data_IF_170146462354
#
_entry.id   IF_170146462354
#
_cell.length_a   1.000
_cell.length_b   1.000
_cell.length_c   1.000
_cell.angle_alpha   90.00
_cell.angle_beta   90.00
_cell.angle_gamma   90.00
#
_symmetry.space_group_name_H-M   'P 1'
#
loop_
_entity.id
_entity.type
_entity.pdbx_description
1 polymer ?
#
# COMPACT_ATOMS: atom_id res chain seq x y z
N UNK A 1 15.24 14.78 -33.30
CA UNK A 1 14.98 13.16 -33.27
C UNK A 1 14.08 12.67 -32.47
N UNK A 2 12.85 12.19 -32.54
CA UNK A 2 12.26 11.44 -32.00
C UNK A 2 12.28 11.05 -30.60
N UNK A 3 12.14 12.13 -29.53
CA UNK A 3 12.33 11.18 -28.10
C UNK A 3 12.17 9.80 -28.18
N UNK A 4 12.92 9.16 -27.37
CA UNK A 4 13.17 7.89 -27.28
C UNK A 4 12.03 7.56 -26.09
N UNK A 5 11.28 5.96 -26.90
CA UNK A 5 9.88 5.75 -25.62
C UNK A 5 10.57 5.32 -24.54
N UNK A 6 9.18 5.57 -23.42
CA UNK A 6 9.58 5.30 -22.41
C UNK A 6 9.26 4.04 -22.16
N UNK A 7 10.50 3.36 -21.01
CA UNK A 7 9.94 1.70 -20.90
C UNK A 7 9.57 1.87 -19.28
N UNK A 8 8.34 1.05 -19.32
CA UNK A 8 7.48 0.48 -17.79
C UNK A 8 7.42 -1.04 -17.81
N UNK A 9 7.84 -1.25 -16.92
CA UNK A 9 7.81 -1.97 -16.24
C UNK A 9 6.11 -2.70 -15.53
N UNK A 10 5.56 -3.81 -16.10
CA UNK A 10 4.67 -3.51 -15.58
C UNK A 10 4.43 -5.10 -15.16
N UNK A 11 3.93 -4.61 -13.24
CA UNK A 11 4.03 -6.08 -12.38
C UNK A 11 2.60 -6.25 -12.04
N UNK A 12 2.20 -7.21 -12.55
CA UNK A 12 1.24 -7.94 -12.71
C UNK A 12 1.05 -9.33 -11.15
N UNK A 13 -0.28 -8.88 -10.84
CA UNK A 13 0.20 -9.96 -9.71
C UNK A 13 -1.74 -10.78 -10.16
N UNK A 14 -1.12 -11.81 -10.33
CA UNK A 14 -2.34 -12.82 -10.54
C UNK A 14 -3.34 -13.13 -9.70
N UNK A 15 -4.29 -12.96 -10.22
CA UNK A 15 -5.88 -13.09 -9.64
C UNK A 15 -6.21 -11.45 -9.69
N UNK A 16 -6.06 -10.94 -10.30
CA UNK A 16 -6.13 -9.22 -10.33
C UNK A 16 -6.92 -9.53 -11.79
N UNK A 17 -8.45 -8.50 -11.34
CA UNK A 17 -9.74 -8.51 -12.98
C UNK A 17 -8.96 -7.59 -13.36
N UNK A 18 -8.40 -7.86 -14.69
CA UNK A 18 -8.25 -6.98 -15.71
C UNK A 18 -8.93 -6.44 -16.88
N UNK A 19 -10.23 -7.36 -17.04
CA UNK A 19 -11.25 -7.02 -18.04
C UNK A 19 -12.79 -7.50 -17.41
N UNK A 20 -13.32 -6.35 -18.31
CA UNK A 20 -14.65 -5.53 -17.74
C UNK A 20 -15.82 -6.51 -18.43
N UNK A 21 -15.09 -7.71 -19.79
CA UNK A 21 -16.33 -8.43 -20.08
C UNK A 21 -16.50 -9.47 -19.49
N UNK A 22 -17.95 -10.24 -19.78
CA UNK A 22 -18.92 -11.12 -18.73
C UNK A 22 -18.68 -12.27 -19.10
N UNK A 23 -17.92 -12.51 -19.67
CA UNK A 23 -17.51 -13.94 -20.16
C UNK A 23 -17.01 -14.73 -19.55
N UNK A 24 -16.41 -14.41 -18.11
CA UNK A 24 -16.39 -15.20 -17.09
C UNK A 24 -14.66 -15.67 -16.71
N UNK A 25 -13.53 -14.98 -17.84
CA UNK A 25 -12.28 -15.58 -17.92
C UNK A 25 -11.53 -13.81 -17.35
N UNK A 26 -11.63 -13.23 -16.13
CA UNK A 26 -11.26 -11.61 -16.36
C UNK A 26 -10.54 -11.54 -15.39
N UNK A 27 -9.96 -12.47 -15.15
CA UNK A 27 -8.49 -12.55 -14.16
C UNK A 27 -7.13 -12.88 -14.72
N UNK A 28 -6.38 -12.16 -15.36
CA UNK A 28 -4.85 -13.12 -15.48
C UNK A 28 -4.30 -14.03 -14.19
N UNK A 29 -4.18 -15.51 -14.59
CA UNK A 29 -4.08 -16.52 -13.58
C UNK A 29 -3.11 -16.61 -13.76
N UNK A 30 -2.57 -16.74 -15.22
CA UNK A 30 -0.96 -17.23 -15.59
C UNK A 30 -0.55 -16.11 -16.29
N UNK A 31 0.94 -16.35 -17.06
CA UNK A 31 2.06 -15.64 -17.68
C UNK A 31 0.98 -15.60 -18.71
N UNK A 32 0.67 -16.61 -19.23
CA UNK A 32 -0.01 -17.07 -21.08
C UNK A 32 -0.65 -15.97 -20.91
N UNK A 33 -1.74 -15.32 -20.28
CA UNK A 33 -2.83 -14.96 -20.21
C UNK A 33 -2.42 -13.32 -20.48
N UNK A 34 -1.16 -13.25 -20.23
CA UNK A 34 -0.47 -11.45 -20.20
C UNK A 34 -0.65 -10.96 -21.80
N UNK A 35 -0.32 -12.20 -22.73
CA UNK A 35 0.08 -11.30 -24.03
C UNK A 35 -1.67 -11.30 -24.81
N UNK A 36 -2.43 -12.37 -25.21
CA UNK A 36 -4.15 -11.67 -25.18
C UNK A 36 -4.77 -10.69 -24.40
N UNK A 37 -4.54 -10.60 -23.27
CA UNK A 37 -4.70 -9.62 -22.46
C UNK A 37 -4.62 -7.78 -22.70
N UNK A 38 -3.28 -7.90 -23.46
CA UNK A 38 -2.55 -6.63 -23.86
C UNK A 38 -2.86 -6.08 -25.45
N UNK A 39 -2.89 -7.12 -25.84
CA UNK A 39 -3.38 -7.26 -27.67
C UNK A 39 -4.86 -6.63 -27.22
N UNK A 40 -5.63 -6.51 -26.10
CA UNK A 40 -6.90 -6.22 -26.58
C UNK A 40 -6.96 -4.84 -26.17
N UNK A 41 -5.39 -3.99 -25.62
CA UNK A 41 -5.53 -2.49 -25.15
C UNK A 41 -4.41 -2.08 -25.65
N UNK A 42 -4.66 -1.42 -27.54
CA UNK A 42 -3.38 -1.21 -28.08
C UNK A 42 -2.91 0.22 -27.72
N UNK A 43 -3.91 0.77 -27.29
CA UNK A 43 -3.52 2.07 -26.86
C UNK A 43 -2.47 2.14 -26.08
N UNK A 44 -2.14 1.21 -24.63
CA UNK A 44 -1.02 1.03 -23.55
C UNK A 44 0.20 0.79 -24.38
N UNK A 45 0.20 -0.25 -25.65
CA UNK A 45 1.13 -0.03 -26.52
C UNK A 45 1.84 1.27 -27.23
N UNK A 46 1.18 2.38 -27.27
CA UNK A 46 1.24 3.51 -28.05
C UNK A 46 1.81 4.65 -27.42
N UNK A 47 1.67 4.36 -25.93
CA UNK A 47 2.12 5.55 -24.93
C UNK A 47 3.61 4.93 -24.17
N UNK A 48 3.99 3.27 -24.35
CA UNK A 48 5.40 3.20 -23.70
C UNK A 48 5.38 1.77 -24.12
N UNK A 49 6.64 1.30 -24.07
CA UNK A 49 7.26 0.31 -24.26
C UNK A 49 7.09 -0.80 -23.35
N UNK A 50 6.30 -1.71 -23.09
CA UNK A 50 5.84 -1.84 -21.64
C UNK A 50 6.53 -3.83 -21.41
N UNK A 51 6.88 -4.02 -20.56
CA UNK A 51 7.23 -5.03 -20.03
C UNK A 51 6.79 -5.60 -18.84
N UNK A 52 5.90 -7.08 -19.29
CA UNK A 52 5.08 -7.54 -18.26
C UNK A 52 5.98 -8.05 -17.52
N UNK A 53 5.73 -8.34 -15.88
CA UNK A 53 5.84 -9.25 -15.05
C UNK A 53 5.12 -9.96 -13.91
N UNK A 54 4.94 -11.42 -14.21
CA UNK A 54 3.89 -11.87 -13.23
C UNK A 54 4.60 -12.33 -12.23
N UNK A 55 3.50 -12.04 -11.17
CA UNK A 55 3.68 -12.39 -9.86
C UNK A 55 2.67 -13.32 -9.32
N UNK A 56 2.22 -14.45 -8.48
CA UNK A 56 1.15 -14.96 -7.80
C UNK A 56 0.81 -16.04 -9.06
N UNK A 57 0.55 -16.84 -9.11
CA UNK A 57 -0.17 -17.76 -9.95
C UNK A 57 -1.31 -18.77 -9.54
N UNK A 58 -2.12 -19.46 -9.39
CA UNK A 58 -3.11 -19.85 -9.27
C UNK A 58 -3.03 -21.17 -8.08
N UNK A 59 -1.58 -21.32 -7.98
CA UNK A 59 -1.94 -21.51 -6.45
C UNK A 59 -1.53 -20.66 -5.49
N UNK A 60 -1.09 -19.53 -5.54
CA UNK A 60 -1.24 -19.00 -4.67
C UNK A 60 -2.53 -17.96 -4.39
N UNK A 61 -3.50 -18.20 -2.92
CA UNK A 61 -4.70 -17.63 -2.90
C UNK A 61 -4.78 -16.10 -2.46
N UNK A 62 -3.94 -15.43 -1.56
CA UNK A 62 -4.10 -14.11 -1.21
C UNK A 62 -2.58 -14.01 -1.12
N UNK A 63 -2.12 -12.34 -1.72
CA UNK A 63 -0.69 -11.98 -1.72
C UNK A 63 -0.43 -11.85 -0.38
N UNK A 64 0.89 -11.58 -0.08
CA UNK A 64 1.01 -11.39 1.43
C UNK A 64 3.01 -10.59 1.37
N UNK A 65 3.68 -10.34 2.05
CA UNK A 65 4.64 -10.08 2.31
C UNK A 65 5.81 -10.44 1.62
N UNK A 66 5.73 -11.71 1.53
CA UNK A 66 6.42 -12.50 0.58
C UNK A 66 6.28 -12.11 -1.02
N UNK A 67 5.22 -11.89 -1.95
CA UNK A 67 4.99 -11.60 -2.66
C UNK A 67 5.46 -9.84 -2.76
N UNK A 68 5.67 -9.18 -2.17
CA UNK A 68 5.65 -8.07 -1.87
C UNK A 68 6.56 -7.56 -1.82
N UNK A 69 7.98 -8.30 -1.49
CA UNK A 69 8.95 -8.32 -1.06
C UNK A 69 9.82 -8.83 -2.64
N UNK A 70 9.38 -9.80 -3.19
CA UNK A 70 9.74 -10.27 -4.54
C UNK A 70 9.31 -9.27 -5.39
N UNK A 71 8.24 -8.34 -5.07
CA UNK A 71 8.40 -6.93 -6.25
C UNK A 71 9.01 -6.11 -5.88
N UNK A 72 9.84 -5.12 -4.84
CA UNK A 72 11.00 -4.83 -4.50
C UNK A 72 11.80 -5.14 -4.64
N UNK A 73 12.08 -6.58 -4.76
CA UNK A 73 13.47 -7.01 -5.12
C UNK A 73 13.28 -6.79 -6.59
N UNK A 74 12.29 -7.30 -7.69
CA UNK A 74 12.08 -6.79 -9.44
C UNK A 74 11.97 -5.47 -9.40
N UNK A 75 11.85 -4.71 -8.74
CA UNK A 75 12.12 -2.88 -8.76
C UNK A 75 13.23 -2.86 -8.77
N UNK A 76 14.05 -3.11 -8.02
CA UNK A 76 15.06 -3.14 -7.59
C UNK A 76 16.26 -3.26 -8.80
N UNK A 77 16.04 -4.65 -9.11
CA UNK A 77 17.00 -5.38 -9.93
C UNK A 77 16.83 -4.72 -11.28
N UNK A 78 15.70 -3.84 -11.50
CA UNK A 78 15.23 -2.82 -13.11
C UNK A 78 14.99 -1.70 -12.88
N UNK A 79 15.40 -1.11 -11.60
CA UNK A 79 15.42 0.71 -11.71
C UNK A 79 16.33 1.62 -12.26
N UNK A 80 17.29 1.00 -12.84
CA UNK A 80 18.16 1.77 -13.91
C UNK A 80 17.72 1.42 -15.23
N UNK A 81 17.23 0.25 -15.38
CA UNK A 81 16.84 -0.12 -17.07
C UNK A 81 15.12 0.62 -17.83
N UNK A 82 14.20 0.78 -16.30
CA UNK A 82 12.90 1.61 -16.42
C UNK A 82 12.80 2.87 -16.30
N UNK A 83 12.09 3.65 -16.97
CA UNK A 83 11.55 5.26 -16.75
C UNK A 83 10.97 5.01 -15.55
N UNK A 84 9.73 3.95 -15.50
CA UNK A 84 8.92 3.54 -14.10
C UNK A 84 8.43 1.81 -13.87
N UNK A 85 7.34 2.19 -13.50
CA UNK A 85 6.54 1.11 -13.01
C UNK A 85 4.97 1.07 -12.48
N UNK A 86 4.43 0.18 -13.07
CA UNK A 86 2.76 0.27 -12.27
C UNK A 86 2.75 -1.07 -12.05
N UNK A 87 1.94 -1.24 -11.06
CA UNK A 87 1.49 -2.54 -10.48
C UNK A 87 0.15 -2.58 -9.94
N UNK A 88 -0.34 -3.75 -10.65
CA UNK A 88 -1.78 -4.10 -10.96
C UNK A 88 -2.18 -5.17 -8.99
N UNK A 89 -2.56 -5.20 -8.39
CA UNK A 89 -2.78 -5.49 -7.00
C UNK A 89 -4.02 -5.94 -6.83
N UNK A 90 -4.51 -6.86 -5.76
CA UNK A 90 -6.18 -6.83 -5.47
C UNK A 90 -6.26 -5.73 -4.70
N UNK A 91 -7.60 -5.01 -4.41
CA UNK A 91 -7.93 -4.09 -3.93
C UNK A 91 -7.68 -4.24 -2.44
N UNK A 92 -7.98 -5.58 -1.77
CA UNK A 92 -8.44 -5.80 -0.65
C UNK A 92 -7.10 -5.45 0.36
N UNK A 93 -5.67 -6.06 -0.30
CA UNK A 93 -4.38 -5.35 0.34
C UNK A 93 -3.47 -4.68 -0.30
N UNK A 94 -4.33 -4.00 -1.60
CA UNK A 94 -3.65 -2.42 -1.77
C UNK A 94 -2.60 -1.92 -1.34
N UNK A 95 -3.58 -1.35 -0.09
CA UNK A 95 -2.90 -0.08 0.72
C UNK A 95 -1.64 -1.13 1.80
N UNK A 96 -1.84 -2.39 2.18
CA UNK A 96 -0.30 -3.14 2.96
C UNK A 96 0.46 -3.17 1.99
N UNK A 97 0.36 -3.33 0.82
CA UNK A 97 1.32 -3.97 -0.10
C UNK A 97 2.05 -2.55 -0.59
N UNK A 98 1.40 -1.01 -0.92
CA UNK A 98 2.13 -0.06 -1.11
C UNK A 98 2.95 0.64 -0.02
N UNK A 99 1.88 0.54 0.92
CA UNK A 99 2.72 0.66 2.30
C UNK A 99 3.78 0.38 2.55
N UNK A 100 4.17 -1.31 2.34
CA UNK A 100 5.14 -2.01 2.65
C UNK A 100 6.16 -1.40 1.55
N UNK A 101 6.19 -1.23 0.04
CA UNK A 101 6.99 -0.84 -1.11
C UNK A 101 7.39 0.21 -0.74
N UNK A 102 6.85 1.58 -0.07
CA UNK A 102 7.02 2.91 0.50
C UNK A 102 8.35 2.90 1.27
N UNK A 103 8.26 1.89 2.41
CA UNK A 103 9.61 1.31 3.43
C UNK A 103 10.67 0.50 2.67
N UNK A 104 10.53 -0.10 1.97
CA UNK A 104 11.14 -0.86 1.31
C UNK A 104 12.19 -0.10 0.58
N UNK A 105 11.66 0.96 -0.68
CA UNK A 105 11.72 1.29 -1.50
C UNK A 105 12.93 2.57 -1.38
N UNK A 106 14.15 2.96 -0.61
CA UNK A 106 14.48 3.93 0.08
C UNK A 106 14.90 5.08 -1.17
N UNK A 107 15.04 6.24 -1.15
CA UNK A 107 15.76 6.81 -2.18
C UNK A 107 14.95 6.95 -3.49
N UNK A 108 13.67 6.68 -3.52
CA UNK A 108 13.42 5.95 -5.08
C UNK A 108 13.13 6.92 -5.88
N UNK A 109 13.95 7.04 -7.31
CA UNK A 109 14.36 7.83 -8.37
C UNK A 109 13.23 7.82 -9.33
N UNK A 110 12.56 6.72 -10.03
CA UNK A 110 11.03 6.66 -10.60
C UNK A 110 9.54 6.12 -10.05
N UNK A 111 9.02 6.39 -10.58
CA UNK A 111 7.21 6.48 -10.04
C UNK A 111 7.07 4.78 -9.66
N UNK A 112 6.39 4.61 -8.83
CA UNK A 112 6.07 3.08 -8.83
C UNK A 112 4.35 3.54 -8.23
N UNK A 113 3.95 2.91 -9.47
CA UNK A 113 2.39 3.01 -9.25
C UNK A 113 1.47 1.98 -9.32
N UNK A 114 0.53 2.00 -7.79
CA UNK A 114 -0.16 0.80 -8.08
C UNK A 114 -1.77 1.63 -8.05
N UNK A 115 -2.25 -0.11 -8.82
CA UNK A 115 -3.36 0.31 -9.10
C UNK A 115 -4.66 -1.14 -9.30
N UNK A 116 -5.54 -1.05 -9.94
CA UNK A 116 -6.73 -1.96 -9.57
C UNK A 116 -7.67 -1.99 -10.13
N UNK A 117 -8.85 -2.72 -9.91
CA UNK A 117 -9.80 -3.18 -10.31
C UNK A 117 -10.98 -2.95 -9.08
N UNK A 118 -11.85 -2.23 -8.97
CA UNK A 118 -12.95 -1.85 -7.92
C UNK A 118 -14.04 -3.35 -8.14
N UNK A 119 -13.85 -3.64 -9.07
CA UNK A 119 -15.35 -4.70 -9.94
C UNK A 119 -15.21 -6.34 -9.12
N UNK A 120 -15.57 -6.82 -8.49
CA UNK A 120 -15.15 -7.68 -7.81
C UNK A 120 -15.22 -8.85 -8.67
N UNK A 121 -14.65 -10.15 -8.60
CA UNK A 121 -14.63 -11.26 -9.26
C UNK A 121 -15.95 -11.80 -9.25
N UNK A 122 -16.61 -12.17 -8.10
CA UNK A 122 -17.83 -12.56 -8.09
C UNK A 122 -18.88 -11.94 -8.65
N UNK A 123 -18.99 -10.40 -9.30
CA UNK A 123 -20.06 -9.72 -9.99
C UNK A 123 -20.19 -10.39 -11.46
N UNK A 124 -18.36 -10.74 -12.04
CA UNK A 124 -18.51 -11.46 -13.32
C UNK A 124 -19.18 -12.61 -13.29
N UNK A 125 -19.12 -13.20 -12.87
CA UNK A 125 -19.90 -14.71 -12.61
C UNK A 125 -21.04 -14.65 -12.56
N UNK A 126 -22.18 -13.55 -12.42
CA UNK A 126 -23.70 -13.76 -12.06
C UNK A 126 -23.85 -12.76 -12.86
N UNK A 127 -24.86 -13.88 -14.07
CA UNK A 127 -25.72 -12.98 -15.31
C UNK A 127 -26.79 -11.81 -15.05
N UNK A 128 -26.72 -11.58 -13.24
CA UNK A 128 -27.49 -10.02 -13.28
C UNK A 128 -26.43 -8.64 -13.09
N UNK A 129 -25.56 -9.25 -13.61
CA UNK A 129 -24.43 -8.36 -13.35
C UNK A 129 -24.69 -6.38 -14.68
N UNK A 130 -25.45 -6.82 -15.78
CA UNK A 130 -25.51 -5.67 -16.75
C UNK A 130 -25.90 -4.19 -15.46
N UNK A 131 -26.90 -4.56 -15.28
CA UNK A 131 -27.52 -3.06 -14.15
C UNK A 131 -26.35 -2.67 -12.99
N UNK A 132 -25.82 -3.90 -12.37
CA UNK A 132 -24.48 -3.79 -11.65
C UNK A 132 -23.46 -3.27 -12.04
N UNK A 133 -22.54 -4.20 -13.11
CA UNK A 133 -22.01 -3.37 -13.82
C UNK A 133 -22.28 -1.82 -14.41
N UNK A 134 -23.20 -1.33 -14.98
CA UNK A 134 -23.67 -0.07 -15.14
C UNK A 134 -23.40 0.80 -14.24
N UNK A 135 -23.16 0.32 -12.80
CA UNK A 135 -22.99 1.54 -11.75
C UNK A 135 -21.45 1.43 -11.44
N UNK A 136 -20.78 0.42 -12.01
CA UNK A 136 -19.41 0.29 -11.99
C UNK A 136 -18.98 1.00 -13.22
N UNK A 137 -19.74 1.77 -14.22
CA UNK A 137 -18.65 1.97 -15.56
C UNK A 137 -18.05 3.08 -15.10
N UNK A 138 -16.34 3.05 -15.67
CA UNK A 138 -15.67 3.53 -15.76
C UNK A 138 -14.38 3.55 -14.14
N UNK A 139 -14.83 2.95 -13.55
CA UNK A 139 -14.14 2.06 -12.14
C UNK A 139 -13.51 0.75 -12.88
N UNK A 140 -13.36 0.34 -13.61
CA UNK A 140 -12.91 -0.85 -14.61
C UNK A 140 -11.18 -0.83 -14.34
N UNK A 141 -10.63 -1.76 -14.36
CA UNK A 141 -9.47 -1.62 -14.35
C UNK A 141 -8.35 -0.78 -15.71
N UNK A 142 -9.43 -1.04 -17.03
CA UNK A 142 -8.68 -0.44 -18.22
C UNK A 142 -8.83 1.18 -17.99
N UNK A 143 -9.11 1.77 -17.16
CA UNK A 143 -8.98 3.65 -17.30
C UNK A 143 -7.79 3.30 -16.29
N UNK A 144 -8.17 2.59 -15.04
CA UNK A 144 -7.07 2.75 -13.75
C UNK A 144 -5.58 2.63 -14.82
N UNK A 145 -5.62 1.61 -15.12
CA UNK A 145 -4.37 1.36 -15.77
C UNK A 145 -3.64 2.50 -16.82
N UNK A 146 -4.70 3.03 -17.77
CA UNK A 146 -4.20 3.95 -18.53
C UNK A 146 -3.34 4.93 -17.76
N UNK A 147 -4.94 5.31 -16.82
CA UNK A 147 -4.10 6.45 -15.97
C UNK A 147 -2.47 5.89 -15.19
N UNK A 148 -2.74 5.30 -14.40
CA UNK A 148 -1.38 4.67 -13.94
C UNK A 148 -0.23 4.71 -14.75
N UNK A 149 -0.30 4.62 -16.32
CA UNK A 149 0.93 4.18 -17.70
C UNK A 149 1.39 5.76 -17.24
N UNK A 150 0.19 6.53 -17.67
CA UNK A 150 0.21 7.96 -17.72
C UNK A 150 1.71 8.78 -16.73
N UNK A 151 0.61 8.10 -15.13
CA UNK A 151 1.53 8.60 -14.32
C UNK A 151 3.07 7.95 -14.29
N UNK A 152 3.08 6.73 -14.65
CA UNK A 152 4.39 6.37 -14.60
C UNK A 152 5.26 6.44 -15.51
N UNK A 153 5.38 7.41 -16.56
CA UNK A 153 5.48 7.99 -17.35
C UNK A 153 6.67 9.12 -17.34
N UNK A 154 6.09 9.73 -16.59
CA UNK A 154 5.64 11.45 -16.17
C UNK A 154 5.64 12.03 -14.63
N UNK A 155 5.13 11.01 -14.09
CA UNK A 155 4.85 11.06 -12.38
C UNK A 155 5.83 11.41 -11.54
N UNK A 156 5.73 11.54 -10.10
CA UNK A 156 6.52 11.41 -9.16
C UNK A 156 7.21 10.43 -9.11
N UNK A 157 8.49 10.41 -8.60
CA UNK A 157 9.24 9.17 -8.30
C UNK A 157 9.03 9.13 -6.46
N UNK A 158 7.78 8.76 -6.53
CA UNK A 158 7.14 8.09 -5.48
C UNK A 158 6.47 6.90 -5.55
N UNK A 159 6.61 6.04 -4.14
CA UNK A 159 5.40 4.78 -4.28
C UNK A 159 3.89 5.62 -3.99
N UNK A 160 3.00 5.11 -4.96
CA UNK A 160 1.67 5.92 -5.08
C UNK A 160 0.35 4.83 -5.68
N UNK A 161 -0.96 5.44 -5.33
CA UNK A 161 -1.69 4.89 -6.03
C UNK A 161 -2.84 5.33 -6.83
N UNK A 162 -3.15 4.88 -8.18
CA UNK A 162 -4.06 5.71 -8.75
C UNK A 162 -5.39 5.03 -8.92
N UNK A 163 -6.07 5.58 -8.93
CA UNK A 163 -7.70 5.56 -8.76
C UNK A 163 -8.44 6.42 -9.17
N UNK A 164 -9.35 5.90 -10.62
CA UNK A 164 -10.16 7.01 -10.97
C UNK A 164 -9.66 8.17 -11.56
N UNK A 165 -9.63 9.57 -11.28
CA UNK A 165 -8.71 10.23 -11.62
C UNK A 165 -7.85 11.49 -10.56
N UNK A 166 -7.15 10.45 -9.51
CA UNK A 166 -6.39 10.96 -8.25
C UNK A 166 -5.21 9.57 -7.61
N UNK A 167 -4.51 10.62 -8.31
CA UNK A 167 -3.20 9.48 -7.89
C UNK A 167 -2.83 10.03 -6.67
N UNK A 168 -2.19 9.30 -5.29
CA UNK A 168 -2.20 9.35 -3.87
C UNK A 168 -0.99 8.70 -3.30
N UNK A 169 -0.46 9.70 -2.40
CA UNK A 169 0.56 8.97 -1.79
C UNK A 169 0.28 7.62 -1.16
N UNK A 170 0.99 6.58 -1.24
CA UNK A 170 0.85 5.29 -0.52
C UNK A 170 0.46 5.16 0.64
N UNK A 171 1.11 5.32 1.54
CA UNK A 171 1.53 5.28 2.80
C UNK A 171 0.68 6.60 3.57
N UNK A 172 0.09 7.65 2.77
CA UNK A 172 -0.53 8.48 3.70
C UNK A 172 -2.56 7.81 3.21
N UNK A 173 -2.45 6.95 2.23
CA UNK A 173 -3.86 6.89 1.42
C UNK A 173 -4.71 5.96 2.69
N UNK A 174 -6.15 6.03 2.60
CA UNK A 174 -6.89 5.52 3.05
C UNK A 174 -7.97 4.63 2.18
N UNK A 175 -9.45 4.15 2.14
CA UNK A 175 -10.05 3.44 1.33
C UNK A 175 -11.49 4.41 2.03
N UNK A 176 -12.36 4.91 0.61
CA UNK A 176 -13.27 6.16 0.99
C UNK A 176 -14.44 4.62 1.21
N UNK A 177 -15.22 5.12 1.79
CA UNK A 177 -16.59 3.98 2.75
C UNK A 177 -17.17 4.16 1.20
N UNK A 178 -17.40 5.47 0.38
CA UNK A 178 -18.34 5.41 -0.46
C UNK A 178 -17.73 4.84 -2.33
N UNK A 179 -18.92 4.27 -3.13
CA UNK A 179 -18.87 3.74 -4.15
C UNK A 179 -18.56 5.05 -4.83
N UNK A 180 -17.02 5.28 -5.02
CA UNK A 180 -17.00 6.17 -5.45
C UNK A 180 -15.56 6.06 -6.95
N UNK A 181 -15.53 7.03 -7.24
CA UNK A 181 -14.32 6.68 -9.18
C UNK A 181 -13.34 6.83 -7.91
N UNK A 182 -13.02 7.54 -6.72
CA UNK A 182 -11.97 7.58 -6.52
C UNK A 182 -12.05 6.95 -5.23
N UNK A 183 -11.62 5.37 -5.07
CA UNK A 183 -11.79 4.53 -4.01
C UNK A 183 -10.75 4.74 -3.21
N UNK A 184 -9.60 5.39 -3.14
CA UNK A 184 -8.77 5.80 -2.27
C UNK A 184 -8.47 6.99 -1.93
N UNK A 185 -8.06 7.73 -0.95
CA UNK A 185 -7.97 9.38 -0.98
C UNK A 185 -7.11 9.43 0.21
N UNK A 186 -6.40 10.53 0.21
CA UNK A 186 -5.42 10.91 1.33
C UNK A 186 -5.75 12.96 1.55
N UNK A 187 -4.75 12.92 2.91
CA UNK A 187 -4.77 14.28 2.91
C UNK A 187 -4.14 15.31 1.39
N UNK A 188 -4.40 16.34 1.66
CA UNK A 188 -4.57 17.34 1.01
C UNK A 188 -3.07 17.22 0.05
N UNK A 189 -2.20 17.63 0.44
CA UNK A 189 -0.54 17.46 0.54
C UNK A 189 -0.46 16.17 0.36
N UNK A 190 -1.01 15.02 0.74
CA UNK A 190 -0.91 13.36 -0.52
C UNK A 190 -1.53 12.89 -1.43
N UNK A 191 -2.39 14.15 -1.78
CA UNK A 191 -2.55 14.10 -3.23
C UNK A 191 -1.74 14.22 -3.93
N UNK A 192 -0.85 13.46 -4.47
CA UNK A 192 0.12 13.84 -5.76
C UNK A 192 -0.34 14.23 -7.15
N UNK A 193 -0.94 14.02 -7.45
CA UNK A 193 -1.58 14.35 -9.17
C UNK A 193 -3.18 14.04 -9.35
N UNK A 194 -3.46 15.02 -10.06
CA UNK A 194 -5.25 14.85 -10.72
C UNK A 194 -5.26 14.52 -12.28
N UNK A 195 -5.84 14.09 -12.85
CA UNK A 195 -5.95 13.60 -13.98
C UNK A 195 -7.42 13.79 -14.67
N UNK A 196 -7.72 15.15 -15.30
CA UNK A 196 -8.87 15.44 -16.19
C UNK A 196 -8.24 15.61 -17.65
N UNK A 197 -8.15 16.98 -18.12
CA UNK A 197 -7.99 17.28 -19.50
C UNK A 197 -6.37 16.87 -19.64
N UNK A 198 -5.76 16.80 -18.73
CA UNK A 198 -3.94 16.76 -18.73
C UNK A 198 -3.98 16.38 -17.46
N UNK A 199 -2.61 15.60 -17.07
CA UNK A 199 -1.87 15.92 -15.77
C UNK A 199 -1.46 16.84 -14.97
N UNK A 200 -2.12 16.84 -13.80
CA UNK A 200 -1.89 17.97 -12.54
C UNK A 200 -0.65 17.58 -11.57
N UNK A 201 0.46 17.79 -11.67
CA UNK A 201 1.27 17.27 -10.67
C UNK A 201 1.07 18.10 -9.15
N UNK A 202 0.67 17.71 -7.82
CA UNK A 202 0.89 18.72 -6.96
C UNK A 202 2.69 19.01 -6.36
N UNK A 203 2.81 20.54 -6.39
CA UNK A 203 3.82 20.89 -5.58
C UNK A 203 4.40 20.17 -4.06
N UNK A 204 3.92 19.45 -3.06
CA UNK A 204 4.06 18.52 -2.65
C UNK A 204 4.39 16.99 -2.87
N UNK A 205 4.35 16.72 -4.59
CA UNK A 205 5.12 15.27 -5.13
C UNK A 205 6.04 15.74 -4.83
N UNK A 206 7.13 14.47 -4.91
CA UNK A 206 8.41 14.21 -4.75
C UNK A 206 8.95 14.07 -6.55
N UNK A 207 9.46 15.04 -7.17
CA UNK A 207 10.04 14.96 -8.28
C UNK A 207 11.09 13.89 -8.32
N UNK A 208 11.95 14.12 -7.66
CA UNK A 208 13.59 13.58 -7.79
C UNK A 208 13.72 12.91 -6.61
N UNK A 209 14.29 11.92 -6.28
CA UNK A 209 15.34 11.61 -4.96
C UNK A 209 16.59 12.15 -5.29
N UNK A 210 17.68 12.80 -4.45
CA UNK A 210 18.78 12.92 -4.53
C UNK A 210 19.79 11.86 -3.81
N UNK A 211 19.25 11.08 -3.49
CA UNK A 211 20.20 9.83 -2.39
C UNK A 211 20.13 8.80 -3.33
N UNK A 212 21.11 7.91 -3.04
CA UNK A 212 21.22 6.74 -3.81
C UNK A 212 20.27 5.43 -2.79
N UNK A 213 19.39 5.33 -4.35
CA UNK A 213 18.36 3.69 -4.02
C UNK A 213 18.96 2.89 -3.31
N UNK A 214 18.39 2.76 -2.34
CA UNK A 214 18.26 1.37 -1.70
C UNK A 214 17.30 0.53 -1.71
N UNK A 215 17.14 -0.76 -1.39
CA UNK A 215 16.09 -1.90 -1.24
C UNK A 215 16.23 -2.32 0.41
N UNK A 216 15.39 -2.31 0.99
CA UNK A 216 15.69 -2.26 2.67
C UNK A 216 14.17 -3.53 2.85
N UNK A 217 14.42 -4.60 2.42
CA UNK A 217 13.40 -5.66 2.26
C UNK A 217 12.99 -6.58 3.36
N UNK A 218 13.89 -5.64 5.01
CA UNK A 218 13.72 -6.86 5.66
C UNK A 218 12.46 -6.62 6.83
N UNK A 219 11.71 -7.68 6.82
CA UNK A 219 10.41 -7.15 7.63
C UNK A 219 10.20 -8.11 8.76
N UNK A 220 9.62 -8.30 9.60
CA UNK A 220 9.74 -8.89 10.79
C UNK A 220 7.66 -9.12 10.68
N UNK A 221 7.58 -10.09 10.28
CA UNK A 221 5.87 -10.59 10.04
C UNK A 221 5.08 -10.90 11.27
N UNK A 222 6.17 -11.50 12.44
CA UNK A 222 5.55 -11.79 13.64
C UNK A 222 5.09 -10.45 14.63
N UNK A 223 4.02 -10.02 14.57
CA UNK A 223 3.41 -8.86 14.75
C UNK A 223 1.92 -9.32 15.17
N UNK A 224 1.60 -9.03 15.99
CA UNK A 224 -0.09 -9.16 16.81
C UNK A 224 -0.56 -7.75 16.63
N UNK A 225 -1.73 -7.85 16.15
CA UNK A 225 -2.65 -6.64 16.12
C UNK A 225 -3.75 -7.01 17.03
N UNK A 226 -4.17 -5.85 17.64
CA UNK A 226 -5.47 -6.22 18.42
C UNK A 226 -6.14 -4.64 18.81
N UNK A 227 -7.77 -4.49 18.27
CA UNK A 227 -8.67 -3.25 18.72
C UNK A 227 -8.70 -3.34 20.84
N UNK A 228 -8.34 -2.36 21.16
CA UNK A 228 -8.99 -2.30 22.60
C UNK A 228 -10.00 -1.85 22.78
N UNK A 229 -11.03 -1.86 23.42
CA UNK A 229 -11.89 -1.28 24.27
C UNK A 229 -12.45 -0.99 25.23
N UNK A 230 -12.29 -0.08 26.00
CA UNK A 230 -12.69 0.38 27.22
C UNK A 230 -13.18 -0.96 27.99
N UNK A 231 -14.04 -1.74 27.52
CA UNK A 231 -14.54 -2.72 28.23
C UNK A 231 -13.76 -4.35 28.43
N UNK A 232 -12.79 -4.01 27.62
CA UNK A 232 -12.11 -5.84 27.15
C UNK A 232 -11.49 -5.83 28.67
N UNK A 233 -11.70 -7.40 28.70
CA UNK A 233 -10.66 -8.15 29.44
C UNK A 233 -8.93 -8.22 28.95
N UNK A 234 -8.72 -8.18 30.42
CA UNK A 234 -7.07 -8.60 30.13
C UNK A 234 -6.98 -9.92 29.81
N UNK A 235 -7.66 -10.57 29.31
CA UNK A 235 -7.56 -11.83 28.78
C UNK A 235 -7.27 -12.30 27.54
N UNK A 236 -7.50 -11.54 26.82
CA UNK A 236 -7.73 -11.41 25.40
C UNK A 236 -6.30 -10.76 24.86
N UNK A 237 -5.87 -9.81 25.59
CA UNK A 237 -4.37 -9.54 25.17
C UNK A 237 -3.09 -10.65 26.22
N UNK A 238 -3.75 -10.84 27.13
CA UNK A 238 -3.01 -12.22 27.49
C UNK A 238 -2.40 -13.19 27.12
N UNK A 239 -3.97 -13.52 26.14
CA UNK A 239 -3.79 -14.98 25.01
C UNK A 239 -2.98 -13.81 23.58
N UNK A 240 -3.03 -12.54 23.54
CA UNK A 240 -2.05 -12.16 22.33
C UNK A 240 -0.84 -12.12 22.92
N UNK A 241 -0.02 -12.29 23.98
CA UNK A 241 1.43 -11.90 24.27
C UNK A 241 1.76 -13.22 24.48
N UNK A 242 0.80 -14.67 25.01
CA UNK A 242 1.03 -15.66 25.35
C UNK A 242 1.76 -16.16 23.73
N UNK A 243 1.49 -15.87 22.53
CA UNK A 243 1.64 -16.27 21.50
C UNK A 243 3.41 -15.88 21.00
N UNK A 244 4.43 -15.16 22.03
CA UNK A 244 5.22 -14.71 22.30
C UNK A 244 5.66 -13.46 20.52
N UNK A 245 4.78 -12.90 20.14
CA UNK A 245 5.02 -11.90 18.91
C UNK A 245 6.28 -11.48 19.07
N UNK A 246 6.95 -10.62 17.88
CA UNK A 246 7.77 -9.96 18.06
C UNK A 246 7.60 -8.80 18.36
N UNK A 247 6.18 -8.42 18.30
CA UNK A 247 5.59 -7.03 18.45
C UNK A 247 4.23 -7.06 18.62
N UNK A 248 3.83 -5.81 19.49
CA UNK A 248 2.32 -5.91 19.22
C UNK A 248 1.97 -4.71 18.62
N UNK A 249 0.54 -4.19 17.92
CA UNK A 249 0.28 -3.12 17.84
C UNK A 249 -1.46 -3.09 18.62
N UNK A 250 -1.42 -2.13 19.06
CA UNK A 250 -3.46 -2.20 20.20
C UNK A 250 -3.32 -0.85 19.42
N UNK A 251 -4.48 -0.40 18.61
CA UNK A 251 -5.69 0.13 17.92
C UNK A 251 -6.53 0.81 19.33
N UNK A 252 -6.38 1.91 19.93
CA UNK A 252 -6.55 2.60 20.75
C UNK A 252 -7.51 3.78 20.89
N UNK A 253 -8.63 4.51 20.85
CA UNK A 253 -8.86 5.44 21.43
C UNK A 253 -9.00 6.12 22.66
N UNK A 254 -8.67 5.14 23.38
CA UNK A 254 -8.64 5.20 24.90
C UNK A 254 -7.19 4.91 24.94
N UNK A 255 -6.35 6.10 24.91
CA UNK A 255 -4.47 5.51 25.14
C UNK A 255 -4.70 5.50 26.86
N UNK A 256 -4.98 6.71 27.72
CA UNK A 256 -4.39 5.94 29.27
C UNK A 256 -5.31 4.99 29.61
N UNK A 257 -6.69 4.59 29.57
CA UNK A 257 -7.12 3.59 29.98
C UNK A 257 -5.76 2.15 29.12
N UNK A 258 -5.66 1.58 28.33
CA UNK A 258 -4.71 1.40 27.55
C UNK A 258 -3.59 1.04 27.76
N UNK A 259 -3.04 2.22 28.51
CA UNK A 259 -1.49 2.18 29.33
C UNK A 259 -1.77 2.17 30.55
N UNK A 260 -2.89 1.99 31.29
CA UNK A 260 -3.17 1.74 32.60
C UNK A 260 -3.12 -0.10 32.76
N UNK A 261 -4.15 -0.30 31.84
CA UNK A 261 -4.23 -1.82 31.09
C UNK A 261 -2.85 -2.43 31.15
N UNK A 262 -1.82 -2.14 30.64
CA UNK A 262 -1.06 -2.42 29.84
C UNK A 262 0.55 -2.82 31.35
N UNK A 263 0.14 -1.52 32.09
CA UNK A 263 1.13 -1.46 33.30
C UNK A 263 1.13 -2.40 34.28
N UNK A 264 0.01 -2.57 34.49
CA UNK A 264 -0.83 -3.21 35.64
C UNK A 264 -0.75 -5.46 35.33
N UNK A 265 -1.04 -5.55 33.96
CA UNK A 265 -1.42 -6.40 33.66
C UNK A 265 -0.45 -7.39 33.08
N UNK A 266 0.14 -6.82 32.55
CA UNK A 266 1.60 -6.91 31.40
C UNK A 266 2.93 -6.52 31.88
N UNK A 267 3.41 -6.62 33.28
CA UNK A 267 4.59 -6.20 33.76
C UNK A 267 5.97 -7.55 33.06
N UNK A 268 5.79 -8.50 33.02
CA UNK A 268 6.36 -9.62 32.69
C UNK A 268 6.70 -9.61 31.05
N UNK A 269 5.79 -8.79 30.07
CA UNK A 269 5.79 -8.61 28.80
C UNK A 269 6.84 -7.13 28.28
N UNK A 270 7.44 -6.74 29.45
CA UNK A 270 8.31 -5.83 29.01
C UNK A 270 9.08 -5.66 27.52
N UNK A 271 9.36 -7.19 28.04
CA UNK A 271 10.32 -7.17 26.53
C UNK A 271 9.80 -6.95 24.95
N UNK A 272 8.70 -7.53 24.97
CA UNK A 272 7.64 -6.79 23.71
C UNK A 272 7.76 -5.64 23.03
N UNK A 273 8.22 -5.21 21.98
CA UNK A 273 8.14 -3.68 22.18
C UNK A 273 6.42 -3.18 21.61
N UNK A 274 5.66 -2.57 22.46
CA UNK A 274 4.16 -2.14 21.83
C UNK A 274 4.33 -0.69 21.18
N UNK A 275 3.05 -0.99 20.73
CA UNK A 275 2.78 0.46 19.75
C UNK A 275 1.51 0.46 20.18
N UNK A 276 0.89 1.41 20.17
CA UNK A 276 -0.26 2.19 20.41
C UNK A 276 -0.68 3.42 19.39
N UNK A 277 -1.52 2.51 18.24
CA UNK A 277 -1.90 3.74 17.51
C UNK A 277 -3.53 3.95 17.79
N UNK A 278 -3.42 5.26 17.62
CA UNK A 278 -4.49 5.99 17.35
C UNK A 278 -5.44 7.44 16.45
N UNK A 279 -6.35 7.69 16.52
CA UNK A 279 -6.99 8.62 15.95
C UNK A 279 -6.87 9.66 16.57
N UNK A 280 -7.11 10.02 18.06
CA UNK A 280 -6.87 10.77 18.74
C UNK A 280 -6.04 11.73 18.65
N UNK A 281 -5.86 13.21 18.52
CA UNK A 281 -5.27 14.46 19.17
C UNK A 281 -4.86 14.57 20.28
N UNK A 282 -4.99 13.43 20.99
CA UNK A 282 -4.51 13.99 22.53
C UNK A 282 -3.13 13.67 22.49
N UNK A 283 -2.13 14.72 23.40
CA UNK A 283 -1.10 13.93 23.33
C UNK A 283 -0.69 13.17 24.81
N UNK A 284 -0.36 11.62 24.11
CA UNK A 284 -0.32 10.96 25.76
C UNK A 284 0.76 11.04 25.97
N UNK A 285 0.57 10.75 27.36
CA UNK A 285 0.83 10.57 28.47
C UNK A 285 1.90 9.12 28.19
N UNK A 286 3.15 9.40 27.35
CA UNK A 286 3.82 8.62 26.75
C UNK A 286 5.14 7.62 27.81
N UNK A 287 4.95 6.24 27.88
CA UNK A 287 6.01 6.29 28.94
C UNK A 287 7.16 5.21 27.93
N UNK A 288 8.50 5.44 29.10
CA UNK A 288 9.38 4.86 28.17
C UNK A 288 9.31 3.40 27.69
N UNK A 289 8.52 2.76 27.57
CA UNK A 289 7.92 1.44 26.98
C UNK A 289 6.92 1.03 25.79
N UNK A 290 6.08 2.07 26.04
CA UNK A 290 5.15 2.83 24.74
C UNK A 290 5.36 3.59 23.96
N UNK A 291 5.64 2.81 22.51
CA UNK A 291 5.32 4.12 21.63
C UNK A 291 4.18 4.58 21.22
N UNK A 292 3.51 5.82 21.41
CA UNK A 292 2.40 6.08 20.58
C UNK A 292 2.42 6.33 19.52
N UNK A 293 1.69 6.70 18.36
CA UNK A 293 1.48 7.03 17.05
C UNK A 293 -0.26 7.48 17.12
N UNK A 294 -0.10 9.04 16.57
CA UNK A 294 -1.34 9.28 16.05
C UNK A 294 -1.01 10.03 14.44
N UNK A 295 -0.30 9.92 14.24
CA UNK A 295 0.22 10.74 12.53
C UNK A 295 0.20 9.87 11.30
N UNK A 296 -0.01 8.70 11.36
CA UNK A 296 0.31 7.98 10.13
C UNK A 296 -1.00 7.11 10.17
N UNK A 297 -1.79 7.18 9.13
CA UNK A 297 -2.75 5.67 8.87
C UNK A 297 -2.37 4.48 9.40
N UNK A 298 -3.18 3.65 9.67
CA UNK A 298 -3.33 2.28 10.19
C UNK A 298 -2.22 1.00 9.46
N UNK A 299 -2.52 1.32 8.25
CA UNK A 299 -1.66 0.52 7.35
C UNK A 299 -0.15 0.93 7.31
N UNK A 300 -0.03 2.13 7.26
CA UNK A 300 1.60 2.67 7.50
C UNK A 300 2.44 2.25 9.05
N UNK A 301 1.61 2.37 10.13
CA UNK A 301 1.46 1.48 10.99
C UNK A 301 2.08 0.52 10.86
N UNK A 302 1.31 -0.35 10.51
CA UNK A 302 1.39 -1.61 10.91
C UNK A 302 2.66 -2.03 9.78
N UNK A 303 3.15 -1.79 8.80
CA UNK A 303 3.87 -2.02 8.22
C UNK A 303 5.08 -1.08 8.23
N UNK A 304 5.14 0.05 8.60
CA UNK A 304 6.32 0.11 8.99
C UNK A 304 6.62 -0.06 10.50
N UNK A 305 5.82 -0.62 11.37
CA UNK A 305 6.46 -1.32 12.27
C UNK A 305 7.23 -2.95 12.38
N UNK A 306 6.53 -3.47 10.98
CA UNK A 306 6.83 -4.63 10.70
C UNK A 306 8.42 -3.86 9.84
N UNK A 307 8.78 -3.43 9.31
CA UNK A 307 9.79 -3.30 8.50
C UNK A 307 10.60 -2.84 9.79
N UNK A 308 10.32 -1.92 10.89
CA UNK A 308 11.60 -1.23 11.75
C UNK A 308 12.00 -2.75 12.49
N UNK A 309 10.88 -3.62 12.94
CA UNK A 309 11.53 -4.90 13.55
C UNK A 309 12.17 -5.61 12.72
N UNK A 310 12.29 -5.79 11.57
CA UNK A 310 13.27 -6.43 10.59
C UNK A 310 14.55 -5.66 10.85
N UNK A 311 15.03 -4.42 11.24
CA UNK A 311 16.05 -3.85 10.91
C UNK A 311 16.64 -3.84 12.21
N UNK A 312 15.98 -3.85 13.33
CA UNK A 312 16.70 -4.06 14.69
C UNK A 312 15.47 -4.88 16.08
N UNK A 313 16.26 -5.41 16.56
CA UNK A 313 15.81 -5.63 18.09
C UNK A 313 16.01 -4.74 19.39
N UNK A 314 16.56 -3.86 19.10
CA UNK A 314 16.33 -2.73 19.92
C UNK A 314 15.49 -1.97 20.35
N UNK A 315 14.47 -2.02 21.28
CA UNK A 315 13.11 -0.97 21.06
C UNK A 315 13.31 0.17 21.04
N UNK A 316 14.59 1.01 21.58
CA UNK A 316 14.82 2.57 21.95
C UNK A 316 15.18 2.62 20.50
N UNK A 317 15.93 1.92 19.47
CA UNK A 317 15.64 2.17 17.86
C UNK A 317 14.72 1.70 17.32
N UNK A 318 13.73 0.36 17.74
CA UNK A 318 12.59 0.33 17.17
C UNK A 318 11.44 1.75 17.32
N UNK A 319 11.39 2.45 18.46
CA UNK A 319 10.97 3.72 18.90
C UNK A 319 10.90 5.08 18.04
N UNK A 320 12.28 4.71 18.08
CA UNK A 320 13.07 6.33 17.32
C UNK A 320 12.47 6.12 15.60
N UNK A 321 12.76 4.60 15.08
CA UNK A 321 12.34 4.13 13.57
C UNK A 321 10.75 4.56 13.32
N UNK A 322 9.87 4.37 14.53
CA UNK A 322 8.47 4.92 14.35
C UNK A 322 7.93 6.42 14.44
N UNK A 323 8.95 6.95 14.67
CA UNK A 323 8.97 8.52 15.14
C UNK A 323 9.39 8.88 13.94
N UNK A 324 10.62 8.56 13.25
CA UNK A 324 11.60 9.13 11.76
C UNK A 324 10.50 9.47 10.40
N UNK A 325 10.75 10.74 9.67
CA UNK A 325 9.42 10.35 8.63
C UNK A 325 10.80 9.05 7.32
N UNK A 326 10.44 8.38 7.33
CA UNK A 326 11.11 7.68 6.24
C UNK A 326 10.89 7.25 5.26
N UNK A 327 9.38 7.68 4.80
CA UNK A 327 9.23 7.34 3.46
C UNK A 327 7.76 8.44 3.33
N UNK A 328 7.91 9.48 3.62
CA UNK A 328 6.89 10.63 3.96
C UNK A 328 5.38 9.94 4.19
N UNK A 329 5.51 9.35 5.45
CA UNK A 329 4.43 8.42 5.73
C UNK A 329 4.00 9.55 6.83
N UNK A 330 4.51 10.17 7.71
CA UNK A 330 3.81 11.47 8.89
C UNK A 330 2.99 12.26 8.05
N UNK A 331 1.61 12.28 8.77
CA UNK A 331 0.82 13.30 8.23
C UNK A 331 0.97 14.67 9.15
N UNK A 332 1.28 15.60 8.82
CA UNK A 332 1.50 16.73 9.68
C UNK A 332 0.09 17.40 10.14
N UNK A 333 0.44 18.27 10.95
CA UNK A 333 -1.50 18.92 12.11
C UNK A 333 -1.79 19.72 11.19
N UNK A 334 -2.95 19.62 11.64
CA UNK A 334 -4.39 20.44 10.81
C UNK A 334 -4.47 20.04 8.84
N UNK A 335 -3.92 18.44 8.60
CA UNK A 335 -4.52 17.94 7.20
C UNK A 335 -5.55 16.72 7.90
#
# INVERSE_FOLDING_TARGET
MPTPRKKIGLIILGGTVLSEESSGKNAVISKNDIKPWLSNMPEINIMADIEPVFILGEKDKEPNLIHWKKMGEIIADKIDEFDGFVVTHHVHSLLQASCALSFMLQNLSKPVVFTGSQIPLTISKVKTSKKILKKYKGLGIKANLINALQIAIQGPSEVSIMFGNKLVRANQAHITKSLSLNLFNAPSKATLATIDFGIKISESARQENKGTFKLEALFNDNVSVANFYTDQNAEFLKWVFSKKPSGVIIQSHDIDSTIELLNKSFPKYSNIPILIHTESHLSPNTTKQITVISNMTFEATVMKFKWALGQTKDKKQIAKLMKENAALEIIEEGE
#
